data_IF_518184543435
#
_entry.id   IF_518184543435
#
_cell.length_a   1.000
_cell.length_b   1.000
_cell.length_c   1.000
_cell.angle_alpha   90.00
_cell.angle_beta   90.00
_cell.angle_gamma   90.00
#
_symmetry.space_group_name_H-M   'P 1'
#
loop_
_entity.id
_entity.type
_entity.pdbx_description
1 polymer ?
#
# COMPACT_ATOMS: atom_id res chain seq x y z
N UNK A 1 3.13 -9.45 -18.27
CA UNK A 1 2.40 -9.09 -16.76
C UNK A 1 3.91 -8.46 -16.10
N UNK A 2 3.64 -7.24 -15.55
CA UNK A 2 3.84 -6.63 -14.40
C UNK A 2 3.94 -6.75 -12.63
N UNK A 3 4.41 -6.00 -11.93
CA UNK A 3 4.52 -6.00 -10.59
C UNK A 3 4.95 -4.77 -10.19
N UNK A 4 3.66 -4.16 -8.96
CA UNK A 4 4.09 -2.62 -8.34
C UNK A 4 3.57 -3.04 -7.07
N UNK A 5 4.59 -2.63 -5.97
CA UNK A 5 4.55 -2.87 -5.08
C UNK A 5 4.48 -1.38 -4.29
N UNK A 6 3.21 -1.02 -3.53
CA UNK A 6 3.14 0.22 -2.59
C UNK A 6 2.98 0.20 -1.54
N UNK A 7 3.67 0.83 -0.45
CA UNK A 7 4.11 0.60 1.29
C UNK A 7 3.72 2.16 1.75
N UNK A 8 2.11 1.93 2.31
CA UNK A 8 2.83 3.37 3.70
C UNK A 8 3.12 2.50 4.85
N UNK A 9 3.37 3.66 5.89
CA UNK A 9 3.35 3.15 7.31
C UNK A 9 2.35 4.22 7.90
N UNK A 10 1.26 3.41 8.61
CA UNK A 10 0.38 3.74 9.23
C UNK A 10 0.40 3.50 10.86
N UNK A 11 -0.15 4.77 11.21
CA UNK A 11 -0.46 5.03 13.00
C UNK A 11 -1.44 3.91 13.65
N UNK A 12 -0.48 3.21 14.53
CA UNK A 12 -1.09 2.23 15.46
C UNK A 12 -2.03 2.30 15.92
N UNK A 13 -2.72 3.57 16.57
CA UNK A 13 -3.29 4.48 17.74
C UNK A 13 -4.58 4.12 16.70
N UNK A 14 -4.95 4.44 15.60
CA UNK A 14 -6.20 4.13 15.07
C UNK A 14 -6.49 2.79 14.28
N UNK A 15 -8.14 2.33 14.44
CA UNK A 15 -8.58 0.85 13.43
C UNK A 15 -7.63 0.62 12.20
N UNK A 16 -6.86 -0.57 11.90
CA UNK A 16 -6.58 -0.57 11.01
C UNK A 16 -7.39 -0.13 9.58
N UNK A 17 -8.75 -0.61 9.28
CA UNK A 17 -9.89 -0.72 8.57
C UNK A 17 -9.93 0.78 8.24
N UNK A 18 -10.43 1.86 9.46
CA UNK A 18 -10.46 3.43 9.15
C UNK A 18 -9.33 4.10 8.70
N UNK A 19 -8.26 3.47 8.54
CA UNK A 19 -6.92 3.91 8.20
C UNK A 19 -6.62 4.10 6.61
N UNK A 20 -7.43 2.39 6.14
CA UNK A 20 -6.83 1.86 5.18
C UNK A 20 -7.93 2.58 3.93
N UNK A 21 -8.95 2.83 4.14
CA UNK A 21 -10.26 3.33 4.19
C UNK A 21 -9.59 5.01 3.76
N UNK A 22 -8.47 5.93 4.31
CA UNK A 22 -8.63 7.02 4.68
C UNK A 22 -6.61 7.03 3.94
N UNK A 23 -6.56 6.31 3.21
CA UNK A 23 -5.22 6.01 3.66
C UNK A 23 -4.22 6.87 2.14
N UNK A 24 -3.30 7.19 2.21
CA UNK A 24 -2.20 7.96 1.15
C UNK A 24 -2.62 6.71 -0.61
N UNK A 25 -2.01 5.23 0.13
CA UNK A 25 -2.13 4.08 -0.27
C UNK A 25 -3.07 4.12 -1.02
N UNK A 26 -4.39 3.83 -0.71
CA UNK A 26 -5.17 3.40 -1.62
C UNK A 26 -5.55 4.85 -2.76
N UNK A 27 -5.25 5.86 -2.05
CA UNK A 27 -5.26 6.82 -3.73
C UNK A 27 -4.24 6.56 -4.36
N UNK A 28 -3.08 6.61 -4.28
CA UNK A 28 -1.65 6.43 -4.53
C UNK A 28 -1.66 4.94 -5.93
N UNK A 29 -2.64 4.21 -5.46
CA UNK A 29 -2.99 2.75 -5.91
C UNK A 29 -3.79 3.06 -7.31
N UNK A 30 -5.09 4.25 -6.77
CA UNK A 30 -6.07 4.49 -7.81
C UNK A 30 -5.53 5.11 -9.16
N UNK A 31 -4.32 5.95 -8.57
CA UNK A 31 -3.97 7.02 -9.79
C UNK A 31 -3.16 6.09 -10.41
N UNK A 32 -2.25 5.11 -10.06
CA UNK A 32 -1.49 4.35 -10.45
C UNK A 32 -2.69 2.74 -11.70
N UNK A 33 -3.47 2.51 -11.20
CA UNK A 33 -4.60 1.74 -12.04
C UNK A 33 -5.07 2.10 -13.06
N UNK A 34 -5.77 3.25 -13.15
CA UNK A 34 -6.39 4.36 -13.94
C UNK A 34 -6.33 3.70 -15.38
N UNK A 35 -4.95 3.91 -16.17
CA UNK A 35 -4.98 3.36 -17.56
C UNK A 35 -4.27 2.06 -17.47
N UNK A 36 -4.31 0.98 -16.57
CA UNK A 36 -4.26 -0.38 -16.28
C UNK A 36 -4.92 -1.80 -16.52
N UNK A 37 -4.67 -2.56 -17.20
CA UNK A 37 -5.51 -3.85 -17.06
C UNK A 37 -4.88 -4.46 -16.09
N UNK A 38 -5.34 -4.38 -15.06
CA UNK A 38 -4.97 -5.21 -13.44
C UNK A 38 -5.32 -6.41 -13.37
N UNK A 39 -4.63 -7.09 -13.02
CA UNK A 39 -5.09 -8.66 -13.16
C UNK A 39 -5.30 -9.25 -11.52
N UNK A 40 -4.68 -8.58 -10.19
CA UNK A 40 -5.01 -8.82 -9.12
C UNK A 40 -4.28 -7.95 -7.90
N UNK A 41 -5.00 -7.78 -6.69
CA UNK A 41 -4.33 -6.79 -6.10
C UNK A 41 -4.55 -7.47 -4.58
N UNK A 42 -3.17 -7.65 -4.11
CA UNK A 42 -3.04 -8.37 -3.19
C UNK A 42 -2.61 -7.64 -1.62
N UNK A 43 -2.91 -7.08 -0.63
CA UNK A 43 -3.17 -6.66 0.35
C UNK A 43 -2.37 -7.26 1.69
N UNK A 44 -1.11 -6.72 2.42
CA UNK A 44 -0.71 -7.31 3.32
C UNK A 44 -0.96 -5.83 4.57
N UNK A 45 -1.12 -6.36 5.40
CA UNK A 45 -0.54 -5.38 7.03
C UNK A 45 0.43 -6.33 7.97
N UNK A 46 1.24 -5.24 8.11
CA UNK A 46 2.38 -5.96 9.18
C UNK A 46 2.55 -5.11 10.42
N UNK A 47 2.36 -5.61 11.77
CA UNK A 47 2.12 -4.83 12.68
C UNK A 47 3.66 -5.10 13.14
N UNK A 48 4.18 -3.76 13.10
CA UNK A 48 5.63 -3.51 13.83
C UNK A 48 5.60 -2.55 15.14
N UNK A 49 5.99 -2.63 16.07
CA UNK A 49 6.39 -2.39 17.21
C UNK A 49 7.85 -1.17 16.72
N UNK A 50 8.28 0.35 16.99
CA UNK A 50 8.70 0.47 17.25
C UNK A 50 8.95 1.10 18.80
N UNK A 51 10.31 1.19 19.15
CA UNK A 51 10.44 1.67 20.11
C UNK A 51 11.12 3.31 19.88
N UNK A 52 10.39 4.24 20.13
CA UNK A 52 10.56 5.86 20.46
C UNK A 52 11.77 5.71 21.29
N UNK A 53 11.95 6.91 21.13
CA UNK A 53 13.34 7.48 21.72
C UNK A 53 13.59 7.33 23.65
N UNK A 54 12.53 7.19 23.73
CA UNK A 54 12.12 7.26 25.12
C UNK A 54 11.81 6.09 25.75
N UNK A 55 11.97 4.85 24.69
CA UNK A 55 11.61 3.68 24.95
C UNK A 55 9.95 2.89 25.51
N UNK A 56 9.25 3.94 24.98
CA UNK A 56 7.96 3.83 24.68
C UNK A 56 7.93 2.98 23.65
N UNK A 57 6.84 1.76 23.82
CA UNK A 57 6.23 1.21 22.40
C UNK A 57 5.31 2.08 21.56
N UNK A 58 5.36 2.53 20.37
CA UNK A 58 4.42 2.70 19.39
C UNK A 58 4.22 1.49 18.36
N UNK A 59 2.87 1.71 18.27
CA UNK A 59 2.60 0.28 17.07
C UNK A 59 2.84 1.28 16.12
N UNK A 60 3.24 0.69 14.66
CA UNK A 60 2.99 1.23 13.50
C UNK A 60 2.69 -0.22 12.56
N UNK A 61 1.91 0.18 11.59
CA UNK A 61 1.25 -0.59 11.07
C UNK A 61 1.87 -0.20 9.49
N UNK A 62 2.79 -1.40 9.38
CA UNK A 62 3.33 -1.04 7.32
C UNK A 62 2.34 -2.00 6.92
N UNK A 63 1.76 -1.18 5.79
CA UNK A 63 0.66 -1.59 5.24
C UNK A 63 0.98 -1.82 3.42
N UNK A 64 0.91 -2.81 2.58
CA UNK A 64 1.56 -3.49 1.67
C UNK A 64 0.48 -3.41 0.95
N UNK A 65 0.15 -2.87 -0.49
CA UNK A 65 -0.52 -3.82 -1.94
C UNK A 65 0.92 -4.04 -2.99
N UNK A 66 0.40 -5.48 -3.04
CA UNK A 66 0.98 -5.97 -4.46
C UNK A 66 0.09 -5.97 -5.36
N UNK A 67 0.07 -4.90 -6.64
CA UNK A 67 -0.55 -4.87 -7.73
C UNK A 67 0.12 -5.38 -9.12
N UNK A 68 -0.62 -6.61 -9.45
CA UNK A 68 -0.49 -7.48 -10.67
C UNK A 68 -1.50 -6.98 -12.13
N UNK A 69 -0.26 -6.19 -12.92
CA UNK A 69 -0.88 -5.48 -14.21
C UNK A 69 -0.80 -5.86 -15.17
N UNK A 70 -1.35 -5.66 -16.70
CA UNK A 70 -0.62 -5.85 -17.99
C UNK A 70 -0.32 -4.42 -18.25
N UNK A 71 0.64 -4.39 -19.02
CA UNK A 71 1.24 -3.02 -19.83
C UNK A 71 0.58 -3.37 -21.23
N UNK A 72 -0.04 -2.37 -21.53
CA UNK A 72 -0.44 -2.13 -22.88
C UNK A 72 0.96 -2.58 -23.93
N UNK A 73 0.74 -3.22 -24.52
CA UNK A 73 1.76 -3.44 -26.08
C UNK A 73 2.18 -2.03 -26.60
N UNK A 74 1.16 -0.92 -26.69
CA UNK A 74 1.35 0.38 -27.65
C UNK A 74 2.22 1.41 -27.27
N UNK A 75 3.47 0.56 -26.93
CA UNK A 75 4.68 1.39 -26.63
C UNK A 75 5.52 1.48 -28.21
N UNK A 76 4.92 1.07 -29.33
CA UNK A 76 5.39 1.76 -30.75
C UNK A 76 5.08 2.71 -31.47
N UNK A 77 5.99 3.81 -31.56
CA UNK A 77 6.14 4.75 -32.63
C UNK A 77 7.85 5.44 -32.21
#
# INVERSE_FOLDING_TARGET
>A
MKVRLFTEFLDGNIPLRVQIENSELESEINEFIEDKRVIDIKYQSTLTTILNRYGHKEPQYECSALVMYEEDKNEVL
#
